data_IF_026695896160
#
_entry.id   IF_026695896160
#
_cell.length_a   1.000
_cell.length_b   1.000
_cell.length_c   1.000
_cell.angle_alpha   90.00
_cell.angle_beta   90.00
_cell.angle_gamma   90.00
#
_symmetry.space_group_name_H-M   'P 1'
#
loop_
_entity.id
_entity.type
_entity.pdbx_description
1 polymer ?
#
# COMPACT_ATOMS: atom_id res chain seq x y z
N UNK A 1 -13.38 -19.06 -22.04
CA UNK A 1 -12.20 -18.46 -22.28
C UNK A 1 -13.04 -17.34 -21.25
N UNK A 2 -11.85 -17.21 -19.76
CA UNK A 2 -12.34 -16.29 -19.35
C UNK A 2 -10.86 -15.24 -19.53
N UNK A 3 -11.47 -14.13 -20.40
CA UNK A 3 -10.03 -13.22 -20.55
C UNK A 3 -10.08 -12.64 -18.49
N UNK A 4 -8.89 -13.13 -18.60
CA UNK A 4 -7.84 -12.63 -17.48
C UNK A 4 -8.56 -11.00 -17.21
N UNK A 5 -8.64 -10.50 -15.83
CA UNK A 5 -9.04 -9.25 -15.98
C UNK A 5 -7.54 -8.86 -15.68
N UNK A 6 -7.15 -8.33 -16.72
CA UNK A 6 -5.38 -7.81 -16.99
C UNK A 6 -5.66 -6.26 -15.97
N UNK A 7 -5.11 -6.16 -14.43
CA UNK A 7 -5.33 -5.18 -14.23
C UNK A 7 -4.27 -3.66 -14.45
N UNK A 8 -4.92 -2.73 -15.43
CA UNK A 8 -4.21 -1.57 -15.62
C UNK A 8 -3.38 -1.38 -14.06
N UNK A 9 -1.62 -1.25 -14.45
CA UNK A 9 -0.94 -1.06 -13.58
C UNK A 9 -0.68 0.46 -13.33
N UNK A 10 -0.93 1.20 -14.26
CA UNK A 10 -0.97 2.61 -14.15
C UNK A 10 -2.10 3.22 -13.39
N UNK A 11 -3.27 2.65 -13.95
CA UNK A 11 -5.08 3.51 -13.49
C UNK A 11 -4.42 3.05 -11.90
N UNK A 12 -4.20 1.29 -11.07
CA UNK A 12 -4.12 1.20 -10.20
C UNK A 12 -2.90 2.00 -9.09
N UNK A 13 -2.09 2.35 -9.86
CA UNK A 13 -0.90 2.93 -9.18
C UNK A 13 -1.85 4.69 -8.87
N UNK A 14 -2.63 5.05 -9.61
CA UNK A 14 -3.32 6.26 -9.38
C UNK A 14 -3.91 6.56 -8.60
N UNK A 15 -4.93 5.13 -8.61
CA UNK A 15 -6.05 4.86 -7.50
C UNK A 15 -4.97 4.54 -6.17
N UNK A 16 -3.92 4.10 -6.42
CA UNK A 16 -3.17 3.94 -5.03
C UNK A 16 -2.88 5.51 -4.64
N UNK A 17 -2.12 6.41 -5.47
CA UNK A 17 -1.75 7.84 -4.68
C UNK A 17 -3.20 8.49 -4.59
N UNK A 18 -4.12 8.11 -4.86
CA UNK A 18 -5.24 9.13 -5.04
C UNK A 18 -6.07 8.81 -3.43
N UNK A 19 -6.06 7.73 -2.90
CA UNK A 19 -6.15 7.21 -1.67
C UNK A 19 -4.49 8.11 -0.21
N UNK A 20 -3.97 7.50 -1.21
CA UNK A 20 -2.54 7.91 0.16
C UNK A 20 -2.79 9.64 0.30
N UNK A 21 -3.51 10.40 -0.85
CA UNK A 21 -3.43 11.79 -0.47
C UNK A 21 -4.80 11.87 0.12
N UNK A 22 -5.85 11.24 0.08
CA UNK A 22 -7.21 11.85 0.47
C UNK A 22 -6.90 11.42 2.48
N UNK A 23 -6.54 10.27 2.60
CA UNK A 23 -5.27 10.38 4.09
C UNK A 23 -4.19 11.27 4.63
N UNK A 24 -3.76 11.61 3.41
CA UNK A 24 -2.44 12.37 4.09
C UNK A 24 -2.96 13.81 4.72
N UNK A 25 -4.30 14.22 5.18
CA UNK A 25 -4.75 15.12 5.99
C UNK A 25 -5.09 15.12 7.42
N UNK A 26 -5.15 13.64 7.36
CA UNK A 26 -5.46 13.00 8.60
C UNK A 26 -4.12 13.09 9.41
N UNK A 27 -2.91 13.25 9.09
CA UNK A 27 -1.42 12.83 9.58
C UNK A 27 -0.82 14.35 9.81
N UNK A 28 -0.48 15.24 10.81
CA UNK A 28 0.25 15.88 10.82
C UNK A 28 1.72 15.84 10.19
N UNK A 29 2.33 14.80 10.58
CA UNK A 29 3.96 14.63 10.40
C UNK A 29 3.53 13.53 8.56
N UNK A 30 5.24 13.71 8.45
CA UNK A 30 5.82 12.89 7.32
C UNK A 30 5.77 11.19 7.39
N UNK A 31 6.25 10.85 8.85
CA UNK A 31 6.62 9.44 9.23
C UNK A 31 5.82 8.98 9.30
N UNK A 32 4.13 9.23 9.82
CA UNK A 32 2.76 8.16 10.11
C UNK A 32 2.43 8.38 8.81
N UNK A 33 2.92 9.25 7.46
CA UNK A 33 2.84 8.98 6.27
C UNK A 33 3.33 7.58 5.29
N UNK A 34 4.41 8.14 5.48
CA UNK A 34 5.34 6.83 5.47
C UNK A 34 5.05 5.58 5.63
N UNK A 35 4.62 5.40 7.09
CA UNK A 35 4.23 4.66 7.66
C UNK A 35 3.07 3.60 7.22
N UNK A 36 1.94 4.29 7.03
CA UNK A 36 0.56 3.88 6.85
C UNK A 36 0.55 3.74 5.09
N UNK A 37 1.62 4.24 4.30
CA UNK A 37 1.95 3.72 3.06
C UNK A 37 2.72 2.46 2.90
N UNK A 38 3.79 2.32 3.78
CA UNK A 38 4.22 0.78 3.60
C UNK A 38 2.77 -0.12 4.20
N UNK A 39 2.23 -0.03 5.23
CA UNK A 39 1.35 -0.72 5.89
C UNK A 39 0.19 -1.37 4.59
N UNK A 40 -0.42 -0.22 3.60
CA UNK A 40 -0.85 -0.76 2.99
C UNK A 40 -0.99 -1.49 1.64
N UNK A 41 0.87 -1.18 1.07
CA UNK A 41 1.66 -2.25 0.35
C UNK A 41 1.50 -3.51 1.13
N UNK A 42 1.90 -3.64 2.42
CA UNK A 42 2.34 -4.80 3.19
C UNK A 42 0.67 -5.50 2.40
N UNK A 43 -0.28 -5.02 2.84
CA UNK A 43 -1.74 -5.57 3.13
C UNK A 43 -1.91 -6.25 1.18
N UNK A 44 -1.75 -5.30 0.72
CA UNK A 44 -1.61 -5.11 -1.07
C UNK A 44 -0.49 -6.91 -1.41
N UNK A 45 0.43 -6.78 -0.84
CA UNK A 45 1.45 -8.09 -1.36
C UNK A 45 1.22 -9.39 -1.11
N UNK A 46 1.80 -10.22 -1.48
CA UNK A 46 1.50 -11.45 -1.61
C UNK A 46 2.44 -12.35 -0.50
N UNK A 47 2.23 -11.78 1.00
CA UNK A 47 2.81 -12.31 2.10
C UNK A 47 1.58 -13.35 2.58
N UNK A 48 1.89 -14.22 3.27
CA UNK A 48 1.84 -15.18 3.84
C UNK A 48 0.58 -15.03 5.09
N UNK A 49 1.16 -13.83 5.94
CA UNK A 49 0.55 -13.27 6.82
C UNK A 49 0.52 -12.15 6.87
N UNK A 50 -0.74 -11.20 6.52
CA UNK A 50 -0.64 -9.94 6.52
C UNK A 50 -0.94 -8.81 8.22
N UNK A 51 0.06 -9.25 8.87
CA UNK A 51 -0.54 -8.85 10.17
C UNK A 51 0.75 -7.46 10.69
N UNK A 52 0.62 -6.37 10.95
CA UNK A 52 1.69 -5.61 11.37
C UNK A 52 2.36 -5.71 11.78
N UNK A 53 2.85 -7.10 12.41
CA UNK A 53 4.66 -6.64 12.63
C UNK A 53 5.04 -7.76 11.46
N UNK A 54 4.59 -8.64 10.37
CA UNK A 54 4.66 -9.23 9.79
C UNK A 54 5.08 -8.37 8.35
N UNK A 55 4.05 -6.81 8.65
CA UNK A 55 4.74 -6.07 7.54
C UNK A 55 5.56 -5.05 8.16
N UNK A 56 5.68 -4.37 9.10
CA UNK A 56 6.85 -4.01 9.62
C UNK A 56 8.33 -4.62 8.74
N UNK A 57 8.10 -5.65 9.63
CA UNK A 57 9.74 -6.56 9.04
C UNK A 57 9.99 -6.83 7.71
N UNK A 58 9.20 -6.79 7.02
CA UNK A 58 9.60 -7.10 5.44
C UNK A 58 9.13 -5.49 4.74
N UNK A 59 9.13 -4.31 5.01
CA UNK A 59 9.47 -3.56 4.16
C UNK A 59 10.18 -1.97 5.08
N UNK A 60 11.20 -2.75 6.49
CA UNK A 60 12.24 -1.94 6.77
C UNK A 60 13.57 -2.30 5.75
N UNK A 61 13.76 -2.51 5.30
CA UNK A 61 14.68 -3.03 3.89
C UNK A 61 14.09 -2.28 2.57
N UNK A 62 14.11 -0.69 2.68
CA UNK A 62 13.99 0.09 1.45
C UNK A 62 14.48 1.63 2.10
#
# INVERSE_FOLDING_TARGET
>A
MAAGHSVDPARWQDAFEGLMDGIAGRFTRVEPRRRIRRLVLGLLSDLPRKNCWTIAVRHEVA
#
